data_IF_849338252028
#
_entry.id   IF_849338252028
#
_cell.length_a   1.000
_cell.length_b   1.000
_cell.length_c   1.000
_cell.angle_alpha   90.00
_cell.angle_beta   90.00
_cell.angle_gamma   90.00
#
_symmetry.space_group_name_H-M   'P 1'
#
loop_
_entity.id
_entity.type
_entity.pdbx_description
1 polymer ?
#
# COMPACT_ATOMS: atom_id res chain seq x y z
N UNK A 1 7.92 9.02 -21.45
CA UNK A 1 8.11 8.55 -19.80
C UNK A 1 8.09 9.35 -18.47
N UNK A 2 6.96 9.54 -18.44
CA UNK A 2 6.47 10.76 -17.30
C UNK A 2 7.38 10.53 -15.96
N UNK A 3 8.67 11.01 -15.15
CA UNK A 3 9.19 10.64 -14.16
C UNK A 3 7.77 10.79 -12.93
N UNK A 4 7.81 9.70 -12.31
CA UNK A 4 6.86 9.84 -11.39
C UNK A 4 7.35 10.79 -9.76
N UNK A 5 6.62 11.36 -9.69
CA UNK A 5 6.84 12.69 -8.87
C UNK A 5 7.03 11.90 -7.29
N UNK A 6 7.56 11.97 -6.76
CA UNK A 6 7.79 11.68 -5.28
C UNK A 6 6.55 11.80 -4.42
N UNK A 7 5.78 10.37 -3.85
CA UNK A 7 4.34 10.79 -3.21
C UNK A 7 4.30 10.20 -1.98
N UNK A 8 4.47 11.28 -1.33
CA UNK A 8 4.99 10.43 0.46
C UNK A 8 3.87 10.27 1.17
N UNK A 9 1.94 10.39 0.50
CA UNK A 9 1.31 9.59 1.39
C UNK A 9 1.14 8.09 0.64
N UNK A 10 1.66 8.17 -0.55
CA UNK A 10 1.60 7.09 -0.84
C UNK A 10 2.89 5.64 -0.45
N UNK A 11 3.90 6.60 0.15
CA UNK A 11 5.17 5.60 0.66
C UNK A 11 4.68 5.75 2.46
N UNK A 12 3.93 6.48 2.24
CA UNK A 12 3.21 6.67 4.03
C UNK A 12 2.48 5.06 4.19
N UNK A 13 1.50 4.46 2.91
CA UNK A 13 0.79 3.57 3.35
C UNK A 13 1.33 2.18 2.54
N UNK A 14 2.42 2.41 1.92
CA UNK A 14 3.82 1.00 1.85
C UNK A 14 3.90 1.10 3.21
N UNK A 15 4.90 1.98 3.56
CA UNK A 15 5.72 1.29 5.03
C UNK A 15 4.96 1.19 5.90
N UNK A 16 3.25 1.58 6.04
CA UNK A 16 2.22 0.78 6.78
C UNK A 16 1.95 -0.66 6.33
N UNK A 17 1.75 -0.78 5.36
CA UNK A 17 2.05 -2.46 4.53
C UNK A 17 3.10 -3.25 4.74
N UNK A 18 4.30 -2.81 4.84
CA UNK A 18 5.82 -3.38 5.33
C UNK A 18 5.59 -3.83 6.74
N UNK A 19 5.52 -2.77 7.71
CA UNK A 19 5.40 -3.11 9.03
C UNK A 19 4.02 -4.58 9.41
N UNK A 20 2.83 -4.79 8.78
CA UNK A 20 2.33 -5.76 9.00
C UNK A 20 2.87 -7.04 8.10
N UNK A 21 3.88 -6.85 6.91
CA UNK A 21 4.28 -8.04 6.52
C UNK A 21 5.21 -8.56 7.29
N UNK A 22 6.01 -7.31 8.07
CA UNK A 22 7.43 -7.80 8.84
C UNK A 22 6.99 -8.58 10.62
N UNK A 23 5.93 -8.05 10.70
CA UNK A 23 4.37 -9.05 12.08
C UNK A 23 4.29 -10.51 11.51
N UNK A 24 3.55 -10.37 10.16
CA UNK A 24 3.22 -11.72 9.56
C UNK A 24 4.69 -12.81 9.29
N UNK A 25 5.77 -12.40 9.26
CA UNK A 25 6.78 -12.70 9.05
C UNK A 25 7.25 -13.56 10.62
N UNK A 26 7.16 -12.53 11.20
CA UNK A 26 7.56 -12.67 12.81
C UNK A 26 6.71 -13.80 13.48
N UNK A 27 5.56 -13.76 13.29
CA UNK A 27 3.93 -14.71 13.66
C UNK A 27 4.10 -16.28 12.99
N UNK A 28 4.25 -16.41 11.28
CA UNK A 28 5.19 -17.21 11.10
C UNK A 28 6.13 -18.55 12.14
N UNK A 29 7.12 -17.55 12.42
CA UNK A 29 8.49 -17.96 13.22
C UNK A 29 7.79 -18.18 14.75
N UNK A 30 6.74 -17.91 14.87
CA UNK A 30 6.41 -18.03 16.41
C UNK A 30 5.11 -19.04 16.24
N UNK A 31 4.80 -19.80 15.23
CA UNK A 31 3.74 -20.48 15.07
C UNK A 31 2.46 -19.90 15.93
N UNK A 32 2.07 -19.42 15.36
CA UNK A 32 1.00 -17.96 15.37
C UNK A 32 -0.22 -19.13 15.29
N UNK A 33 -1.46 -19.00 15.50
CA UNK A 33 -2.55 -19.32 15.08
C UNK A 33 -2.73 -18.84 13.31
N UNK A 34 -3.24 -19.68 13.19
CA UNK A 34 -3.61 -19.56 11.08
C UNK A 34 -4.66 -18.47 10.79
N UNK A 35 -5.61 -18.12 12.05
CA UNK A 35 -6.51 -16.85 12.01
C UNK A 35 -6.05 -15.50 12.01
N UNK A 36 -4.81 -15.79 13.08
CA UNK A 36 -4.16 -14.39 13.60
C UNK A 36 -3.27 -13.88 12.03
N UNK A 37 -2.72 -14.68 11.76
CA UNK A 37 -2.08 -14.72 10.60
C UNK A 37 -2.80 -14.16 9.09
N UNK A 38 -4.15 -15.16 8.90
CA UNK A 38 -5.13 -14.61 7.78
C UNK A 38 -5.36 -12.84 7.99
N UNK A 39 -5.74 -12.78 8.96
CA UNK A 39 -6.05 -11.49 9.87
C UNK A 39 -5.31 -10.64 9.21
N UNK A 40 -4.17 -10.95 9.89
CA UNK A 40 -2.42 -9.94 9.34
C UNK A 40 -2.61 -9.86 7.77
N UNK A 41 -2.37 -10.67 7.09
CA UNK A 41 -2.41 -11.25 5.58
C UNK A 41 -3.37 -9.95 5.14
N UNK A 42 -4.32 -10.00 5.44
CA UNK A 42 -5.47 -8.99 5.05
C UNK A 42 -5.35 -7.75 5.22
N UNK A 43 -4.72 -6.99 6.32
CA UNK A 43 -4.19 -5.63 6.51
C UNK A 43 -3.65 -5.27 5.42
N UNK A 44 -2.58 -6.49 5.47
CA UNK A 44 -1.04 -5.97 4.21
C UNK A 44 -2.22 -5.67 3.11
N UNK A 45 -3.00 -6.71 2.54
CA UNK A 45 -3.40 -6.34 1.11
C UNK A 45 -4.33 -5.44 1.06
N UNK A 46 -4.84 -4.99 2.57
CA UNK A 46 -6.25 -3.97 1.98
C UNK A 46 -4.90 -2.41 2.21
N UNK A 47 -3.94 -2.89 2.73
CA UNK A 47 -2.78 -1.32 2.73
C UNK A 47 -2.40 -0.83 1.12
N UNK A 48 -2.28 -2.29 0.21
CA UNK A 48 -1.87 -2.26 -0.96
C UNK A 48 -2.85 -1.68 -1.78
N UNK A 49 -3.47 -1.91 -1.68
CA UNK A 49 -5.27 -1.60 -2.27
C UNK A 49 -5.50 -0.35 -1.80
N UNK A 50 -4.99 0.20 -0.78
CA UNK A 50 -5.39 1.60 -0.47
C UNK A 50 -4.48 2.21 -1.47
N UNK A 51 -2.73 2.02 -1.14
CA UNK A 51 -2.00 2.97 -1.78
C UNK A 51 -1.81 2.99 -3.40
N UNK A 52 -2.52 1.59 -3.87
CA UNK A 52 -2.73 1.86 -5.43
C UNK A 52 -4.16 2.63 -6.07
N UNK A 53 -5.03 2.62 -4.98
CA UNK A 53 -6.18 3.84 -5.48
C UNK A 53 -5.67 4.93 -5.34
N UNK A 54 -4.93 5.45 -4.01
CA UNK A 54 -4.45 6.97 -4.02
C UNK A 54 -3.57 6.83 -4.87
N UNK A 55 -2.86 6.36 -5.94
CA UNK A 55 -1.61 6.55 -7.08
C UNK A 55 -2.94 6.57 -8.60
N UNK A 56 -3.80 5.81 -8.27
CA UNK A 56 -4.65 5.82 -9.53
C UNK A 56 -5.17 7.43 -9.61
N UNK A 57 -6.02 7.94 -8.57
CA UNK A 57 -6.93 9.07 -7.91
C UNK A 57 -5.71 10.33 -8.28
N UNK A 58 -4.61 10.03 -7.81
CA UNK A 58 -3.43 11.00 -8.15
C UNK A 58 -3.33 11.17 -9.47
N UNK A 59 -2.49 10.34 -9.86
CA UNK A 59 -2.57 10.12 -11.87
C UNK A 59 -3.75 10.72 -12.57
N UNK A 60 -5.09 10.27 -12.17
CA UNK A 60 -6.02 11.12 -12.80
C UNK A 60 -6.17 12.61 -12.89
N UNK A 61 -5.95 12.97 -11.48
CA UNK A 61 -5.88 14.11 -11.19
C UNK A 61 -4.74 15.10 -12.29
N UNK A 62 -4.05 14.44 -12.10
CA UNK A 62 -2.55 15.26 -12.35
C UNK A 62 -3.01 15.07 -14.00
N UNK A 63 -3.39 13.93 -14.55
CA UNK A 63 -3.69 14.01 -16.37
C UNK A 63 -4.83 14.82 -16.25
N UNK A 64 -6.09 14.84 -15.54
CA UNK A 64 -7.16 15.85 -15.86
C UNK A 64 -6.39 17.45 -16.20
N UNK A 65 -5.63 17.70 -14.76
CA UNK A 65 -5.32 18.96 -14.66
C UNK A 65 -4.10 19.49 -15.65
N UNK A 66 -3.61 18.65 -16.63
CA UNK A 66 -2.51 18.68 -17.64
C UNK A 66 -3.44 18.58 -19.04
N UNK A 67 -4.59 18.38 -18.76
CA UNK A 67 -5.50 18.20 -20.00
C UNK A 67 -6.08 19.44 -20.63
N UNK A 68 -6.35 20.67 -20.08
CA UNK A 68 -6.93 21.71 -20.62
C UNK A 68 -6.00 22.50 -20.56
N UNK A 69 -5.97 23.31 -22.14
CA UNK A 69 -4.96 24.09 -22.85
C UNK A 69 -4.94 23.87 -24.05
#
# INVERSE_FOLDING_TARGET
MTVHVSHPAIIKRLQRAHGHLASVIEMLVAERPCVDLAQQLQAVESAITSAKKALIHEHISQCLAHGDG
#
